data_IF_809376043659
#
_entry.id   IF_809376043659
#
_cell.length_a   1.000
_cell.length_b   1.000
_cell.length_c   1.000
_cell.angle_alpha   90.00
_cell.angle_beta   90.00
_cell.angle_gamma   90.00
#
_symmetry.space_group_name_H-M   'P 1'
#
loop_
_entity.id
_entity.type
_entity.pdbx_description
1 polymer ?
#
# COMPACT_ATOMS: atom_id res chain seq x y z
N UNK A 1 -7.34 -76.49 -18.47
CA UNK A 1 -8.48 -75.32 -17.52
C UNK A 1 -8.42 -75.46 -16.05
N UNK A 2 -8.41 -76.42 -15.26
CA UNK A 2 -8.15 -76.25 -14.50
C UNK A 2 -6.91 -75.33 -13.25
N UNK A 3 -5.99 -75.27 -14.25
CA UNK A 3 -4.76 -74.39 -13.76
C UNK A 3 -5.13 -73.17 -13.67
N UNK A 4 -5.90 -72.48 -14.67
CA UNK A 4 -6.09 -71.25 -15.14
C UNK A 4 -7.06 -70.43 -13.95
N UNK A 5 -8.31 -71.45 -13.53
CA UNK A 5 -8.96 -71.16 -12.53
C UNK A 5 -8.44 -70.58 -11.04
N UNK A 6 -7.21 -71.92 -10.40
CA UNK A 6 -6.70 -71.51 -9.65
C UNK A 6 -5.71 -71.01 -9.85
N UNK A 7 -5.11 -70.22 -10.57
CA UNK A 7 -4.27 -69.10 -10.61
C UNK A 7 -4.96 -67.28 -10.57
N UNK A 8 -6.22 -68.00 -11.01
CA UNK A 8 -7.09 -66.44 -11.34
C UNK A 8 -7.68 -66.37 -9.71
N UNK A 9 -8.25 -67.95 -9.23
CA UNK A 9 -8.55 -67.31 -7.84
C UNK A 9 -7.69 -66.93 -6.89
N UNK A 10 -6.65 -67.36 -6.70
CA UNK A 10 -5.37 -67.10 -6.33
C UNK A 10 -5.10 -65.08 -6.64
N UNK A 11 -5.17 -64.68 -7.12
CA UNK A 11 -4.97 -63.34 -7.88
C UNK A 11 -6.32 -62.69 -7.36
N UNK A 12 -7.62 -63.30 -7.41
CA UNK A 12 -8.55 -62.26 -6.78
C UNK A 12 -8.33 -61.99 -5.42
N UNK A 13 -8.25 -63.28 -4.05
CA UNK A 13 -8.01 -63.59 -3.10
C UNK A 13 -6.81 -62.50 -2.33
N UNK A 14 -5.70 -62.41 -3.50
CA UNK A 14 -4.49 -61.21 -3.04
C UNK A 14 -5.06 -59.74 -3.20
N UNK A 15 -5.96 -59.41 -4.01
CA UNK A 15 -6.26 -58.68 -4.51
C UNK A 15 -7.69 -57.57 -3.29
N UNK A 16 -8.00 -59.15 -3.20
CA UNK A 16 -8.95 -58.55 -1.90
C UNK A 16 -8.02 -58.64 -0.40
N UNK A 17 -7.34 -59.27 -0.44
CA UNK A 17 -6.08 -58.95 0.62
C UNK A 17 -5.45 -57.18 0.87
N UNK A 18 -5.25 -57.21 -0.69
CA UNK A 18 -4.64 -55.95 -1.13
C UNK A 18 -5.85 -54.78 -0.48
N UNK A 19 -6.81 -54.96 -0.75
CA UNK A 19 -8.14 -53.86 -0.28
C UNK A 19 -8.36 -53.42 0.84
N UNK A 20 -8.56 -54.59 1.50
CA UNK A 20 -8.54 -54.61 2.74
C UNK A 20 -7.50 -54.02 3.56
N UNK A 21 -6.26 -54.10 3.17
CA UNK A 21 -5.14 -53.52 3.91
C UNK A 21 -5.31 -52.03 3.82
N UNK A 22 -5.76 -51.96 2.61
CA UNK A 22 -5.98 -50.09 1.79
C UNK A 22 -6.98 -49.80 2.73
N UNK A 23 -8.16 -50.18 2.96
CA UNK A 23 -9.11 -49.93 3.87
C UNK A 23 -8.83 -49.54 5.38
N UNK A 24 -8.38 -50.28 5.60
CA UNK A 24 -7.54 -50.71 7.01
C UNK A 24 -6.26 -49.36 7.25
N UNK A 25 -5.23 -49.04 6.55
CA UNK A 25 -4.71 -47.56 6.46
C UNK A 25 -5.70 -46.41 6.20
N UNK A 26 -6.70 -46.65 5.24
CA UNK A 26 -7.38 -45.49 5.12
C UNK A 26 -8.26 -45.24 6.53
N UNK A 27 -8.41 -46.11 7.45
CA UNK A 27 -9.59 -46.20 8.29
C UNK A 27 -8.36 -45.66 9.76
N UNK A 28 -7.38 -46.17 9.51
CA UNK A 28 -6.37 -45.69 10.23
C UNK A 28 -5.49 -44.35 10.14
N UNK A 29 -6.00 -43.65 8.89
CA UNK A 29 -5.41 -41.98 8.72
C UNK A 29 -5.87 -41.30 9.41
N UNK A 30 -5.53 -41.14 10.66
CA UNK A 30 -5.90 -39.94 11.17
C UNK A 30 -6.69 -38.78 10.76
N UNK A 31 -7.36 -37.86 11.06
CA UNK A 31 -8.02 -36.88 10.05
C UNK A 31 -7.53 -35.66 10.54
N UNK A 32 -6.07 -35.36 9.22
CA UNK A 32 -5.25 -34.72 9.14
C UNK A 32 -5.78 -33.43 10.05
N UNK A 33 -4.83 -33.29 11.14
CA UNK A 33 -5.00 -32.06 12.08
C UNK A 33 -5.39 -30.54 11.55
N UNK A 34 -6.61 -29.98 11.56
CA UNK A 34 -7.14 -28.90 10.68
C UNK A 34 -5.79 -28.02 11.30
N UNK A 35 -4.93 -27.90 10.34
CA UNK A 35 -4.16 -26.96 10.62
C UNK A 35 -4.79 -25.15 11.07
N UNK A 36 -4.73 -25.09 11.75
CA UNK A 36 -5.65 -23.47 12.11
C UNK A 36 -4.38 -23.23 12.24
N UNK A 37 -4.04 -21.91 11.91
CA UNK A 37 -3.26 -20.75 11.37
C UNK A 37 -3.85 -20.07 12.95
N UNK A 38 -3.25 -19.87 13.86
CA UNK A 38 -3.29 -19.45 15.12
C UNK A 38 -2.25 -17.97 15.10
N UNK A 39 -3.04 -16.96 15.16
CA UNK A 39 -2.06 -15.33 15.54
C UNK A 39 -2.59 -14.83 16.53
N UNK A 40 -1.26 -14.63 17.51
CA UNK A 40 -1.62 -14.10 18.89
C UNK A 40 -2.59 -15.41 19.78
N UNK A 41 -3.24 -14.30 20.49
CA UNK A 41 -3.84 -14.81 21.85
C UNK A 41 -5.18 -15.88 21.21
N UNK A 42 -4.75 -16.76 20.18
CA UNK A 42 -5.77 -17.81 20.07
C UNK A 42 -7.01 -17.47 18.82
N UNK A 43 -6.99 -16.08 18.23
CA UNK A 43 -7.39 -16.02 16.96
C UNK A 43 -7.73 -16.60 15.98
N UNK A 44 -8.06 -17.55 15.25
CA UNK A 44 -8.01 -17.71 14.03
C UNK A 44 -8.50 -16.84 12.72
N UNK A 45 -7.57 -17.24 11.61
CA UNK A 45 -8.22 -16.41 10.28
C UNK A 45 -9.61 -16.47 10.15
N UNK A 46 -10.55 -17.54 10.32
CA UNK A 46 -11.75 -17.23 10.43
C UNK A 46 -12.42 -17.19 11.25
N UNK A 47 -12.32 -16.67 12.61
CA UNK A 47 -12.69 -15.96 13.10
C UNK A 47 -12.68 -14.49 12.99
N UNK A 48 -11.24 -14.00 12.92
CA UNK A 48 -10.50 -12.69 11.81
C UNK A 48 -11.45 -12.04 11.23
N UNK A 49 -11.67 -13.15 10.46
CA UNK A 49 -12.91 -12.73 9.32
C UNK A 49 -13.81 -12.65 9.25
N UNK A 50 -14.44 -13.23 10.34
CA UNK A 50 -16.08 -13.29 10.63
C UNK A 50 -16.42 -11.85 11.33
N UNK A 51 -14.95 -11.67 11.89
CA UNK A 51 -15.45 -10.48 13.09
C UNK A 51 -15.10 -9.00 12.31
N UNK A 52 -14.60 -9.46 10.88
CA UNK A 52 -13.97 -7.79 10.49
C UNK A 52 -14.43 -7.79 8.70
N UNK A 53 -15.54 -8.76 8.55
CA UNK A 53 -16.39 -8.65 6.96
C UNK A 53 -17.18 -7.78 6.88
N UNK A 54 -18.07 -7.80 7.67
CA UNK A 54 -19.52 -6.57 8.06
C UNK A 54 -18.91 -5.11 7.58
N UNK A 55 -17.67 -5.11 8.35
CA UNK A 55 -16.90 -3.82 8.43
C UNK A 55 -16.64 -3.41 6.66
N UNK A 56 -16.23 -4.45 5.93
CA UNK A 56 -15.54 -3.83 4.16
C UNK A 56 -17.09 -3.99 3.57
N UNK A 57 -16.56 -2.84 2.48
CA UNK A 57 -17.53 -2.39 1.61
C UNK A 57 -17.10 -2.37 0.30
N UNK A 58 -17.73 -2.47 -0.59
CA UNK A 58 -17.60 -2.59 -2.06
C UNK A 58 -17.85 -0.85 -2.60
N UNK A 59 -17.03 -0.49 -3.19
CA UNK A 59 -17.41 1.20 -3.70
C UNK A 59 -17.58 0.95 -5.24
N UNK A 60 -18.11 1.69 -5.57
CA UNK A 60 -18.36 1.50 -7.02
C UNK A 60 -18.82 3.16 -7.95
N UNK A 61 -17.61 3.53 -8.37
CA UNK A 61 -17.71 4.80 -8.88
C UNK A 61 -18.28 4.80 -10.49
N UNK A 62 -18.85 6.12 -11.00
CA UNK A 62 -19.55 6.04 -12.43
C UNK A 62 -18.65 7.53 -12.89
N UNK A 63 -18.05 7.08 -14.30
CA UNK A 63 -17.03 8.29 -14.70
C UNK A 63 -17.61 8.30 -16.10
N UNK A 64 -18.20 9.28 -15.89
CA UNK A 64 -18.96 10.43 -17.78
C UNK A 64 -17.46 10.52 -18.37
N UNK A 65 -17.02 10.10 -19.20
CA UNK A 65 -16.36 10.96 -20.22
C UNK A 65 -17.42 11.25 -21.14
N UNK A 66 -17.35 13.14 -21.60
CA UNK A 66 -17.63 13.74 -23.28
C UNK A 66 -16.61 13.13 -23.78
N UNK A 67 -16.70 12.41 -25.17
CA UNK A 67 -16.32 12.23 -26.28
C UNK A 67 -16.69 12.83 -27.64
N UNK A 68 -15.60 12.49 -28.69
CA UNK A 68 -16.59 13.43 -30.23
C UNK A 68 -17.44 12.16 -30.54
N UNK A 69 -17.05 10.97 -30.18
CA UNK A 69 -18.09 9.76 -30.68
C UNK A 69 -19.39 10.14 -29.31
N UNK A 70 -19.71 11.18 -28.68
CA UNK A 70 -21.02 10.60 -27.45
C UNK A 70 -20.20 10.85 -26.16
N UNK A 71 -20.87 10.63 -24.80
CA UNK A 71 -20.64 10.06 -23.70
C UNK A 71 -20.25 8.48 -23.58
N UNK A 72 -19.53 8.36 -23.24
CA UNK A 72 -18.92 7.30 -22.32
C UNK A 72 -18.80 6.91 -20.99
N UNK A 73 -19.87 5.69 -20.51
CA UNK A 73 -19.49 5.39 -19.02
C UNK A 73 -18.48 4.68 -18.85
N UNK A 74 -17.87 5.05 -17.74
CA UNK A 74 -16.76 4.27 -17.50
C UNK A 74 -17.07 3.31 -15.74
N UNK A 75 -16.79 2.25 -15.22
CA UNK A 75 -17.01 2.23 -13.92
C UNK A 75 -15.99 1.80 -13.27
N UNK A 76 -14.65 2.72 -12.14
CA UNK A 76 -14.58 2.29 -11.13
C UNK A 76 -15.18 1.79 -9.65
N UNK A 77 -14.14 0.39 -9.86
CA UNK A 77 -14.49 -0.30 -8.53
C UNK A 77 -13.39 -0.54 -7.42
N UNK A 78 -13.91 -0.64 -6.34
CA UNK A 78 -12.46 -0.77 -4.99
C UNK A 78 -13.77 -1.08 -4.16
N UNK A 79 -12.55 -1.23 -3.27
CA UNK A 79 -12.98 -1.59 -1.48
C UNK A 79 -13.03 -0.15 -0.57
N UNK A 80 -13.36 0.17 0.47
CA UNK A 80 -13.49 0.28 1.70
C UNK A 80 -13.53 -0.36 2.85
N UNK A 81 -13.71 0.63 3.86
CA UNK A 81 -13.96 -0.68 5.17
C UNK A 81 -14.65 1.46 6.06
N UNK A 82 -15.09 0.46 6.92
CA UNK A 82 -16.30 1.81 7.81
C UNK A 82 -15.50 1.79 9.08
N UNK A 83 -15.29 3.83 9.19
CA UNK A 83 -14.53 4.19 10.60
C UNK A 83 -15.26 4.78 11.58
N UNK A 84 -15.10 5.09 12.69
CA UNK A 84 -16.34 5.78 13.28
C UNK A 84 -14.96 7.26 13.78
N UNK A 85 -15.30 8.11 13.01
CA UNK A 85 -14.47 9.37 13.03
C UNK A 85 -15.14 10.12 14.59
N UNK A 86 -14.48 10.43 15.60
CA UNK A 86 -15.09 10.93 16.55
C UNK A 86 -17.23 10.97 16.69
N UNK A 87 -17.28 9.86 16.62
CA UNK A 87 -18.69 9.49 16.62
C UNK A 87 -19.27 10.03 14.83
N UNK A 88 -18.92 9.86 14.02
CA UNK A 88 -19.33 10.16 12.44
C UNK A 88 -18.64 9.09 11.88
N UNK A 89 -20.04 7.92 11.25
CA UNK A 89 -19.49 7.15 10.45
C UNK A 89 -19.07 6.95 9.16
N UNK A 90 -17.82 7.18 8.94
CA UNK A 90 -17.10 7.41 7.42
C UNK A 90 -16.88 6.38 6.96
N UNK A 91 -16.42 5.95 5.77
CA UNK A 91 -15.95 5.09 4.86
C UNK A 91 -14.66 5.50 4.38
N UNK A 92 -13.66 4.96 4.79
CA UNK A 92 -12.13 5.29 4.18
C UNK A 92 -11.90 4.39 3.22
N UNK A 93 -10.90 4.74 2.26
CA UNK A 93 -10.83 4.20 0.87
C UNK A 93 -9.64 4.92 -0.06
N UNK A 94 -9.13 4.70 -1.07
CA UNK A 94 -7.83 4.93 -2.03
C UNK A 94 -8.93 6.32 -2.73
N UNK A 95 -8.27 7.17 -3.19
CA UNK A 95 -8.20 8.13 -3.45
C UNK A 95 -8.89 7.92 -5.17
N UNK A 96 -7.46 6.80 -6.07
CA UNK A 96 -7.50 6.58 -7.34
C UNK A 96 -9.06 5.72 -7.84
N UNK A 97 -9.53 4.97 -6.46
CA UNK A 97 -10.41 4.57 -6.58
C UNK A 97 -12.21 5.12 -6.78
N UNK A 98 -12.16 6.55 -6.38
CA UNK A 98 -13.07 7.57 -6.16
C UNK A 98 -12.73 8.43 -7.14
N UNK A 99 -11.54 9.01 -7.76
CA UNK A 99 -10.97 9.74 -8.79
C UNK A 99 -11.62 10.25 -9.79
N UNK A 100 -12.46 11.56 -10.58
CA UNK A 100 -13.06 11.38 -11.74
C UNK A 100 -14.83 10.95 -11.35
N UNK A 101 -14.90 10.09 -10.17
CA UNK A 101 -16.51 9.35 -9.93
C UNK A 101 -17.80 10.60 -9.85
N UNK A 102 -18.67 10.56 -10.85
CA UNK A 102 -19.65 11.85 -10.86
C UNK A 102 -20.85 10.99 -9.59
N UNK A 103 -20.99 9.82 -9.54
CA UNK A 103 -21.85 8.75 -8.85
C UNK A 103 -21.06 7.91 -7.62
N UNK A 104 -21.17 7.55 -6.75
CA UNK A 104 -20.40 6.57 -5.85
C UNK A 104 -21.40 6.11 -5.54
N UNK A 105 -21.64 4.95 -5.13
CA UNK A 105 -21.86 3.71 -4.32
C UNK A 105 -20.95 3.41 -3.41
N UNK A 106 -21.90 2.77 -2.37
CA UNK A 106 -21.44 1.47 -1.41
C UNK A 106 -22.39 0.52 -1.32
N UNK A 107 -22.02 -0.39 -1.22
CA UNK A 107 -22.78 -1.64 -1.15
C UNK A 107 -22.03 -2.27 -0.06
N UNK A 108 -22.58 -2.42 0.66
CA UNK A 108 -22.93 -3.46 2.19
C UNK A 108 -22.27 -4.62 1.90
N UNK A 109 -22.07 -5.74 3.01
CA UNK A 109 -22.08 -7.06 3.11
C UNK A 109 -23.30 -7.74 3.11
N UNK A 110 -24.56 -7.08 3.02
CA UNK A 110 -25.77 -7.57 3.23
C UNK A 110 -26.78 -7.47 2.01
N UNK A 111 -25.36 -6.88 1.29
CA UNK A 111 -26.27 -6.14 -0.29
C UNK A 111 -26.74 -5.30 -0.62
N UNK A 112 -27.20 -4.55 0.57
CA UNK A 112 -27.65 -3.24 0.51
C UNK A 112 -26.89 -2.46 -0.04
N UNK A 113 -27.29 -1.25 -0.62
CA UNK A 113 -26.26 -0.40 -1.79
C UNK A 113 -26.89 0.93 -1.11
N UNK A 114 -25.87 1.79 -0.97
CA UNK A 114 -26.44 3.19 -0.62
C UNK A 114 -25.58 4.56 -1.01
N UNK A 115 -26.00 5.46 -1.79
CA UNK A 115 -25.31 6.59 -2.41
C UNK A 115 -23.81 6.94 -1.32
N UNK A 116 -23.11 7.43 -1.71
CA UNK A 116 -21.80 7.95 -1.10
C UNK A 116 -21.49 9.64 -1.38
N UNK A 117 -20.59 10.30 -0.79
CA UNK A 117 -20.72 11.73 -0.99
C UNK A 117 -18.87 11.13 -0.87
N UNK A 118 -18.02 12.37 -1.48
CA UNK A 118 -16.61 12.62 -0.97
C UNK A 118 -16.57 13.45 0.00
N UNK A 119 -15.83 13.21 1.24
CA UNK A 119 -16.07 14.48 2.16
C UNK A 119 -14.67 15.13 1.60
N UNK A 120 -13.78 14.46 1.73
CA UNK A 120 -12.06 14.71 1.15
C UNK A 120 -10.86 14.06 0.37
N UNK A 121 -10.13 13.99 0.21
CA UNK A 121 -9.54 13.23 -0.73
C UNK A 121 -8.25 13.68 -0.66
N UNK A 122 -6.84 13.06 -0.86
CA UNK A 122 -5.69 13.81 -0.96
C UNK A 122 -4.96 12.41 -1.49
N UNK A 123 -4.93 12.94 -3.00
CA UNK A 123 -3.88 12.06 -3.87
C UNK A 123 -2.67 11.99 -4.03
N UNK A 124 -2.11 12.91 -3.01
CA UNK A 124 0.06 12.23 -2.13
C UNK A 124 -0.50 10.91 -1.37
N UNK A 125 -1.45 10.77 -0.74
CA UNK A 125 -1.42 9.66 -0.05
C UNK A 125 -2.21 8.56 -0.66
N UNK A 126 -2.77 9.03 -1.84
CA UNK A 126 -3.73 8.14 -2.24
C UNK A 126 -5.20 7.79 -1.35
N UNK A 127 -5.72 8.66 -0.44
CA UNK A 127 -6.47 8.98 0.50
C UNK A 127 -8.04 9.29 0.12
N UNK A 128 -8.61 8.73 0.28
CA UNK A 128 -10.14 9.17 0.70
C UNK A 128 -11.15 9.07 1.46
N UNK A 129 -11.74 9.92 1.69
CA UNK A 129 -12.81 9.32 2.92
C UNK A 129 -14.42 9.92 2.24
N UNK A 130 -15.61 8.65 2.65
CA UNK A 130 -16.26 9.23 2.31
C UNK A 130 -17.86 9.45 3.19
N UNK A 131 -18.93 9.80 2.81
CA UNK A 131 -20.14 9.78 3.60
C UNK A 131 -20.94 8.78 3.18
N UNK A 132 -22.02 8.23 3.59
CA UNK A 132 -23.00 7.66 3.10
C UNK A 132 -23.99 7.77 3.56
N UNK A 133 -25.39 7.65 2.94
CA UNK A 133 -26.87 7.44 3.72
C UNK A 133 -27.26 6.22 3.63
N UNK A 134 -26.38 5.35 4.45
CA UNK A 134 -26.61 4.09 4.86
C UNK A 134 -27.10 4.06 6.03
N UNK A 135 -28.24 3.44 6.85
CA UNK A 135 -28.28 3.42 8.37
C UNK A 135 -27.38 3.34 9.49
N UNK A 136 -27.03 4.06 10.70
CA UNK A 136 -25.97 3.80 10.96
C UNK A 136 -25.91 2.65 11.88
N UNK A 137 -26.78 1.77 12.27
CA UNK A 137 -27.06 0.46 12.42
C UNK A 137 -26.74 -1.00 12.02
N UNK A 138 -26.04 -0.62 10.54
CA UNK A 138 -25.75 -1.58 9.37
C UNK A 138 -24.32 -0.97 9.56
N UNK A 139 -23.84 -0.22 10.04
CA UNK A 139 -22.28 0.14 9.92
C UNK A 139 -21.44 0.13 11.26
N UNK A 140 -20.44 -1.12 10.49
CA UNK A 140 -19.58 -1.97 11.85
C UNK A 140 -18.58 -1.35 11.86
N UNK A 141 -17.64 -0.22 12.36
CA UNK A 141 -16.44 0.40 12.14
C UNK A 141 -15.20 -0.31 12.55
N UNK A 142 -14.19 -0.65 11.92
CA UNK A 142 -12.71 -1.08 12.41
C UNK A 142 -12.33 -0.14 13.37
N UNK A 143 -11.34 -0.57 14.16
CA UNK A 143 -10.54 0.20 14.89
C UNK A 143 -9.13 0.77 13.77
N UNK A 144 -8.43 1.71 13.59
CA UNK A 144 -7.06 2.05 13.37
C UNK A 144 -6.45 2.28 14.73
N UNK A 145 -5.13 1.67 14.04
CA UNK A 145 -4.29 1.33 15.28
C UNK A 145 -2.39 2.56 14.62
N UNK A 146 -1.62 2.55 15.25
CA UNK A 146 -0.50 3.59 14.56
C UNK A 146 0.44 2.31 13.97
N UNK A 147 0.56 2.53 12.74
CA UNK A 147 1.51 1.54 12.17
C UNK A 147 3.51 1.44 12.30
N UNK A 148 3.70 3.05 13.60
CA UNK A 148 4.95 2.61 13.91
C UNK A 148 5.22 1.73 14.50
N UNK A 149 4.56 0.55 15.07
CA UNK A 149 5.25 -0.31 15.52
C UNK A 149 5.29 -1.80 14.46
N UNK A 150 5.06 -1.84 13.55
CA UNK A 150 5.30 -2.61 12.25
C UNK A 150 6.71 -2.94 12.41
N UNK A 151 6.77 -4.18 11.92
CA UNK A 151 7.67 -4.88 11.59
C UNK A 151 8.20 -5.43 10.47
N UNK A 152 9.30 -5.57 9.70
CA UNK A 152 9.67 -6.35 8.87
C UNK A 152 9.29 -8.01 9.11
N UNK A 153 8.55 -8.91 8.79
CA UNK A 153 7.93 -10.34 9.03
C UNK A 153 6.97 -10.24 9.88
N UNK A 154 5.96 -9.17 10.72
CA UNK A 154 4.57 -8.92 11.50
C UNK A 154 3.34 -9.63 10.21
N UNK A 155 2.66 -10.54 10.91
CA UNK A 155 1.42 -11.07 9.80
C UNK A 155 1.17 -9.69 9.42
N UNK A 156 0.24 -10.03 8.12
CA UNK A 156 -1.10 -9.09 7.92
C UNK A 156 -1.89 -9.61 7.20
N UNK A 157 -3.23 -9.45 7.18
CA UNK A 157 -4.12 -9.81 6.64
C UNK A 157 -5.34 -8.61 5.45
N UNK A 158 -4.97 -8.97 4.48
CA UNK A 158 -6.07 -8.10 3.27
C UNK A 158 -7.35 -8.47 3.20
N UNK A 159 -8.24 -7.83 3.52
CA UNK A 159 -9.92 -8.25 3.09
C UNK A 159 -10.19 -6.86 2.06
N UNK A 160 -10.45 -7.59 0.50
CA UNK A 160 -11.25 -6.92 -0.35
C UNK A 160 -12.52 -7.31 -0.56
N UNK A 161 -13.19 -6.51 -1.25
CA UNK A 161 -14.66 -7.26 -1.80
C UNK A 161 -14.89 -6.97 -3.39
N UNK A 162 -13.55 -7.71 -4.43
CA UNK A 162 -13.34 -7.28 -5.80
C UNK A 162 -14.46 -7.73 -6.72
N UNK A 163 -15.51 -8.27 -6.45
CA UNK A 163 -17.24 -8.80 -6.77
C UNK A 163 -18.36 -8.64 -6.11
N UNK A 164 -18.11 -7.76 -4.90
CA UNK A 164 -19.68 -7.14 -4.66
C UNK A 164 -20.48 -8.27 -3.76
N UNK A 165 -19.90 -9.70 -3.72
CA UNK A 165 -20.54 -10.93 -3.04
C UNK A 165 -20.21 -11.53 -2.60
N UNK A 166 -18.84 -11.51 -2.25
CA UNK A 166 -18.10 -12.86 -1.24
C UNK A 166 -17.02 -11.66 -0.59
N UNK A 167 -16.07 -11.42 0.04
CA UNK A 167 -15.60 -10.73 0.34
C UNK A 167 -13.92 -11.89 0.39
N UNK A 168 -13.09 -11.20 0.02
CA UNK A 168 -11.77 -11.82 -0.29
C UNK A 168 -10.91 -11.58 0.94
N UNK A 169 -10.17 -12.52 1.17
CA UNK A 169 -9.22 -12.52 2.60
C UNK A 169 -7.88 -12.67 1.27
N UNK A 170 -6.44 -12.25 2.02
CA UNK A 170 -5.53 -12.35 1.69
C UNK A 170 -4.46 -12.10 2.84
N UNK A 171 -3.17 -13.49 2.83
CA UNK A 171 -2.03 -13.49 4.38
C UNK A 171 -0.87 -13.45 3.93
N UNK A 172 -0.50 -12.56 4.58
CA UNK A 172 1.33 -12.51 4.15
C UNK A 172 1.75 -11.58 5.55
N UNK A 173 3.17 -10.86 5.24
CA UNK A 173 3.49 -10.50 5.98
C UNK A 173 4.14 -8.99 5.72
N UNK A 174 4.45 -8.09 6.32
CA UNK A 174 4.85 -6.86 6.01
C UNK A 174 6.96 -7.45 5.67
N UNK A 175 6.88 -7.18 4.64
CA UNK A 175 7.80 -7.41 2.90
C UNK A 175 8.96 -6.34 3.33
N UNK A 176 8.83 -5.18 3.63
CA UNK A 176 9.31 -3.73 3.55
C UNK A 176 8.42 -2.64 4.40
N UNK A 177 8.79 -1.66 5.05
CA UNK A 177 8.54 -0.68 5.55
C UNK A 177 9.13 0.75 4.67
N UNK A 178 8.54 1.58 4.45
CA UNK A 178 8.91 2.80 4.27
C UNK A 178 9.75 2.95 2.45
N UNK A 179 8.73 2.35 1.82
CA UNK A 179 9.03 2.44 0.29
C UNK A 179 8.30 3.08 -0.60
N UNK A 180 8.83 4.22 -1.31
CA UNK A 180 7.93 4.80 -2.58
C UNK A 180 7.63 4.16 -3.76
N UNK A 181 6.56 4.06 -3.90
CA UNK A 181 6.07 3.98 -5.48
C UNK A 181 5.90 4.97 -6.50
N UNK A 182 6.19 4.67 -7.45
CA UNK A 182 5.93 5.81 -8.32
C UNK A 182 4.43 5.33 -9.46
N UNK A 183 3.39 6.17 -9.52
CA UNK A 183 2.48 6.06 -10.04
C UNK A 183 2.04 6.60 -11.22
N UNK A 184 2.58 5.87 -12.58
CA UNK A 184 2.28 6.49 -13.55
C UNK A 184 0.82 7.16 -14.43
N UNK A 185 -0.30 6.91 -13.54
CA UNK A 185 -1.63 7.16 -13.93
C UNK A 185 -1.77 8.62 -13.15
N UNK A 186 -1.50 8.55 -12.23
CA UNK A 186 -1.22 10.49 -11.48
C UNK A 186 -0.07 11.05 -11.69
N UNK A 187 1.28 10.82 -11.93
CA UNK A 187 2.17 11.48 -12.37
C UNK A 187 3.26 11.93 -11.03
N UNK A 188 3.24 11.05 -9.68
CA UNK A 188 3.71 11.58 -9.47
C UNK A 188 4.37 10.27 -8.18
N UNK A 189 4.90 10.03 -7.41
CA UNK A 189 5.31 9.37 -6.20
C UNK A 189 4.56 9.42 -4.91
N UNK A 190 3.87 8.06 -4.45
CA UNK A 190 3.76 7.98 -3.04
C UNK A 190 4.89 7.68 -2.12
N UNK A 191 4.80 8.04 -1.64
CA UNK A 191 6.31 7.69 -0.46
C UNK A 191 5.27 6.92 0.66
N UNK A 192 6.57 6.54 1.52
CA UNK A 192 6.22 6.27 3.02
C UNK A 192 5.21 4.10 2.67
N UNK A 193 5.56 3.55 1.76
CA UNK A 193 4.43 2.66 1.76
C UNK A 193 4.99 1.31 2.31
N UNK A 194 3.57 0.55 2.82
CA UNK A 194 3.96 -0.75 3.15
C UNK A 194 3.93 -2.03 2.34
N UNK A 195 4.84 -2.43 1.97
CA UNK A 195 4.74 -3.77 0.92
C UNK A 195 4.65 -4.82 2.16
N UNK A 196 3.66 -5.47 1.47
CA UNK A 196 3.20 -6.96 1.60
C UNK A 196 3.64 -8.06 0.94
N UNK A 197 3.76 -9.33 1.83
CA UNK A 197 3.62 -10.77 0.81
C UNK A 197 1.85 -10.92 0.04
N UNK A 198 1.19 -10.43 1.20
CA UNK A 198 -0.20 -10.60 0.79
C UNK A 198 -0.67 -10.51 -0.42
N UNK A 199 -1.17 -11.41 -1.72
CA UNK A 199 -1.80 -11.08 -2.54
C UNK A 199 -2.41 -10.21 -2.42
N UNK A 200 -2.60 -8.63 -2.89
CA UNK A 200 -2.91 -7.62 -3.73
C UNK A 200 -3.77 -7.50 -5.08
N UNK A 201 -4.94 -7.72 -5.41
CA UNK A 201 -5.29 -7.94 -7.18
C UNK A 201 -6.59 -6.57 -7.20
N UNK A 202 -6.79 -6.41 -8.38
CA UNK A 202 -7.99 -4.69 -8.74
C UNK A 202 -8.83 -5.71 -8.12
N UNK A 203 -9.48 -4.41 -7.39
CA UNK A 203 -10.90 -4.65 -6.66
C UNK A 203 -10.42 -4.56 -4.83
N UNK A 204 -9.23 -5.50 -4.64
CA UNK A 204 -9.07 -5.16 -3.05
C UNK A 204 -8.87 -3.74 -2.59
N UNK A 205 -8.39 -2.76 -3.44
CA UNK A 205 -7.62 -1.70 -3.30
C UNK A 205 -8.93 -0.75 -2.79
N UNK A 206 -8.24 -0.12 -1.76
CA UNK A 206 -9.40 1.02 -0.73
C UNK A 206 -10.06 -0.14 0.26
N UNK A 207 -9.59 -1.50 0.23
CA UNK A 207 -9.70 -2.40 1.50
C UNK A 207 -8.80 -2.31 2.75
N UNK A 208 -9.07 -2.35 3.90
CA UNK A 208 -7.81 -2.97 4.96
C UNK A 208 -6.84 -3.51 5.06
N UNK A 209 -5.85 -3.05 5.11
CA UNK A 209 -4.86 -4.04 5.78
C UNK A 209 -5.01 -3.69 7.29
N UNK A 210 -4.95 -5.37 7.58
CA UNK A 210 -5.18 -5.64 9.19
C UNK A 210 -3.53 -6.70 10.04
N UNK A 211 -3.58 -5.87 11.25
CA UNK A 211 -2.85 -7.09 11.55
C UNK A 211 -3.51 -8.15 12.27
N UNK A 212 -3.18 -9.02 13.41
CA UNK A 212 -3.57 -10.33 13.64
C UNK A 212 -4.78 -9.58 14.58
N UNK A 213 -5.22 -8.73 15.37
CA UNK A 213 -6.40 -8.25 16.33
C UNK A 213 -7.52 -7.78 15.67
N UNK A 214 -7.32 -7.62 14.42
CA UNK A 214 -8.60 -6.99 12.89
C UNK A 214 -8.35 -5.71 13.15
N UNK A 215 -7.12 -5.52 13.76
CA UNK A 215 -7.32 -3.83 13.51
C UNK A 215 -6.55 -3.04 12.52
N UNK A 216 -6.68 -1.79 11.89
CA UNK A 216 -6.45 -1.39 10.98
C UNK A 216 -5.13 -1.46 10.71
N UNK A 217 -3.84 -1.36 10.22
CA UNK A 217 -2.33 -1.00 10.23
C UNK A 217 -2.26 -0.14 8.80
N UNK A 218 -3.35 -0.59 7.79
CA UNK A 218 -3.01 0.53 6.29
C UNK A 218 -4.23 -0.10 5.63
N UNK A 219 -4.07 1.06 4.24
CA UNK A 219 -5.14 0.48 3.09
C UNK A 219 -4.13 -0.11 2.36
N UNK A 220 -4.98 -1.15 1.65
CA UNK A 220 -4.57 -2.05 0.49
C UNK A 220 -4.37 -1.11 -0.56
N UNK A 221 -3.47 -1.11 -2.18
CA UNK A 221 -3.17 -0.37 -2.72
C UNK A 221 -2.56 -1.30 -3.94
N UNK A 222 -3.87 -1.54 -5.07
CA UNK A 222 -2.96 -2.56 -6.34
C UNK A 222 -2.34 -1.39 -7.34
N UNK A 223 -2.34 -0.37 -6.97
CA UNK A 223 -1.37 0.39 -7.99
C UNK A 223 -0.18 -0.04 -9.25
N UNK A 224 0.41 -0.87 -8.43
CA UNK A 224 1.56 -1.74 -9.79
C UNK A 224 1.26 -3.31 -10.06
N UNK A 225 0.79 -2.51 -11.52
CA UNK A 225 0.11 -3.99 -12.36
C UNK A 225 1.83 -4.84 -12.98
N UNK A 226 1.63 -5.99 -12.65
CA UNK A 226 2.96 -6.59 -13.42
C UNK A 226 3.77 -7.12 -11.95
N UNK A 227 3.72 -6.34 -10.67
CA UNK A 227 4.12 -6.89 -9.43
C UNK A 227 3.59 -7.95 -8.60
N UNK A 228 3.98 -9.26 -9.43
CA UNK A 228 3.41 -10.40 -8.95
C UNK A 228 4.15 -10.91 -7.99
N UNK A 229 3.55 -11.40 -6.45
CA UNK A 229 3.50 -11.40 -5.34
C UNK A 229 3.82 -10.33 -4.26
N UNK A 230 3.93 -9.38 -4.98
CA UNK A 230 3.96 -7.76 -4.29
C UNK A 230 2.44 -7.07 -3.97
N UNK A 231 1.80 -7.00 -2.45
CA UNK A 231 0.97 -6.16 -2.33
C UNK A 231 1.71 -4.59 -1.76
N UNK A 232 0.99 -3.55 -1.83
CA UNK A 232 1.39 -2.71 -1.10
C UNK A 232 0.09 -2.25 -0.63
N UNK A 233 0.62 -1.06 0.79
CA UNK A 233 -0.46 -0.57 1.54
C UNK A 233 -0.13 1.17 1.61
N UNK A 234 -0.91 2.19 1.87
CA UNK A 234 -0.50 3.36 2.52
C UNK A 234 -1.09 2.77 4.17
N UNK A 235 0.06 3.35 4.87
CA UNK A 235 0.16 2.77 6.80
C UNK A 235 -0.98 3.93 7.32
N UNK A 236 -1.70 3.45 8.10
CA UNK A 236 -2.25 3.70 8.61
C UNK A 236 -1.92 5.08 9.70
N UNK A 237 -0.70 5.22 9.67
CA UNK A 237 -0.22 6.77 10.48
C UNK A 237 -0.96 7.93 9.51
N UNK A 238 -1.10 7.34 8.51
CA UNK A 238 -0.96 8.34 6.58
C UNK A 238 -2.65 8.92 7.57
N UNK A 239 -3.71 7.83 7.40
CA UNK A 239 -4.95 7.48 7.68
C UNK A 239 -4.95 8.87 9.02
N UNK A 240 -4.40 8.24 10.11
CA UNK A 240 -4.66 8.97 11.39
C UNK A 240 -4.25 10.53 11.45
N UNK A 241 -3.67 10.96 10.40
CA UNK A 241 -2.80 12.07 10.24
C UNK A 241 -3.47 13.01 9.57
N UNK A 242 -4.44 12.58 8.70
CA UNK A 242 -5.56 13.28 7.82
C UNK A 242 -6.71 13.58 7.33
N UNK A 243 -7.49 12.26 8.15
CA UNK A 243 -8.68 12.00 8.21
C UNK A 243 -9.38 13.34 9.04
N UNK A 244 -8.64 14.07 10.11
CA UNK A 244 -9.89 14.70 10.63
C UNK A 244 -9.31 16.12 9.55
N UNK A 245 -8.81 16.61 9.45
CA UNK A 245 -8.72 17.40 7.43
C UNK A 245 -9.56 17.32 7.19
N UNK A 246 -9.79 16.11 6.27
CA UNK A 246 -10.50 15.39 5.24
C UNK A 246 -11.62 15.24 5.37
N UNK A 247 -12.01 15.29 6.70
CA UNK A 247 -13.55 15.25 7.11
C UNK A 247 -13.85 16.35 7.10
N UNK A 248 -13.07 17.76 7.54
CA UNK A 248 -13.62 18.83 8.04
C UNK A 248 -13.33 19.93 6.97
N UNK A 249 -12.37 19.82 6.25
CA UNK A 249 -11.94 20.55 4.93
C UNK A 249 -11.77 20.56 3.71
N UNK A 250 -12.17 18.98 3.47
CA UNK A 250 -12.15 18.13 1.96
C UNK A 250 -10.74 17.96 1.56
N UNK A 251 -9.81 18.58 2.34
CA UNK A 251 -8.04 18.32 1.39
C UNK A 251 -7.17 18.09 2.58
N UNK A 252 -6.06 17.70 2.48
CA UNK A 252 -5.07 17.84 3.20
C UNK A 252 -3.85 18.51 2.65
N UNK A 253 -3.23 19.58 3.56
CA UNK A 253 -2.33 20.85 2.72
C UNK A 253 -1.06 20.88 3.51
N UNK A 254 -1.17 19.73 4.51
CA UNK A 254 0.07 19.67 5.39
C UNK A 254 1.23 19.15 5.13
N UNK A 255 1.62 18.55 3.48
CA UNK A 255 2.61 18.03 2.55
C UNK A 255 3.89 19.19 2.79
N UNK A 256 5.12 18.44 3.72
CA UNK A 256 6.33 19.12 3.47
C UNK A 256 7.04 19.01 1.78
N UNK A 257 7.93 20.12 1.16
CA UNK A 257 8.06 19.78 -0.14
C UNK A 257 9.77 20.46 -0.13
N UNK A 258 10.53 19.86 -0.42
CA UNK A 258 11.69 20.52 -0.96
C UNK A 258 12.03 20.83 -2.09
N UNK A 259 11.37 20.26 -3.36
CA UNK A 259 11.55 20.97 -4.67
C UNK A 259 12.41 20.88 -5.41
N UNK A 260 12.72 19.42 -5.14
CA UNK A 260 13.67 18.85 -5.96
C UNK A 260 13.09 17.32 -6.78
N UNK A 261 13.60 16.87 -7.75
CA UNK A 261 14.29 15.56 -7.98
C UNK A 261 15.79 14.70 -7.97
N UNK A 262 15.64 13.37 -7.70
CA UNK A 262 16.65 12.68 -7.61
C UNK A 262 16.68 11.39 -8.22
N UNK A 263 17.95 10.86 -7.97
CA UNK A 263 17.90 9.47 -7.67
C UNK A 263 18.88 8.75 -6.53
N UNK A 264 18.74 7.56 -6.72
CA UNK A 264 19.46 6.53 -5.75
C UNK A 264 21.22 6.82 -6.15
N UNK A 265 22.38 7.03 -5.04
CA UNK A 265 23.11 6.86 -5.03
C UNK A 265 23.63 4.81 -5.49
N UNK A 266 24.74 4.54 -6.49
CA UNK A 266 24.86 3.21 -6.67
C UNK A 266 26.73 3.67 -7.10
N UNK A 267 26.93 2.01 -7.08
CA UNK A 267 28.66 2.01 -7.29
C UNK A 267 28.80 2.86 -9.07
N UNK A 268 28.22 2.58 -9.50
CA UNK A 268 28.19 3.12 -11.01
C UNK A 268 28.24 4.73 -11.17
N UNK A 269 27.19 5.35 -10.41
CA UNK A 269 27.02 7.08 -10.35
C UNK A 269 28.52 7.40 -9.46
N UNK A 270 28.88 6.74 -7.91
CA UNK A 270 30.25 6.85 -7.73
C UNK A 270 31.81 7.51 -8.37
N UNK A 271 31.52 6.04 -8.96
CA UNK A 271 32.75 6.03 -10.38
C UNK A 271 32.41 7.38 -11.22
N UNK A 272 31.48 7.65 -12.27
CA UNK A 272 31.62 8.74 -12.78
C UNK A 272 31.16 9.98 -12.30
N UNK A 273 31.03 10.39 -10.79
CA UNK A 273 31.24 11.23 -10.11
C UNK A 273 32.53 11.48 -9.76
N UNK A 274 33.31 10.77 -9.29
CA UNK A 274 34.81 10.47 -9.11
C UNK A 274 34.68 10.71 -7.35
N UNK A 275 33.32 10.03 -6.97
CA UNK A 275 32.94 10.02 -5.14
C UNK A 275 33.40 8.53 -4.87
N UNK A 276 33.53 8.57 -3.16
CA UNK A 276 33.45 7.46 -2.56
C UNK A 276 31.98 7.11 -1.88
N UNK A 277 31.16 7.90 -1.91
CA UNK A 277 29.64 7.76 -1.55
C UNK A 277 29.07 7.06 -2.72
N UNK A 278 28.90 5.62 -2.49
CA UNK A 278 28.01 4.46 -2.93
C UNK A 278 26.83 5.01 -2.80
N UNK A 279 26.15 5.44 -1.72
CA UNK A 279 24.60 5.79 -0.95
C UNK A 279 24.61 7.09 -0.75
N UNK A 280 22.68 7.06 -0.65
CA UNK A 280 22.42 8.67 -0.60
C UNK A 280 21.40 8.94 -1.66
N UNK A 281 20.62 10.12 -1.73
CA UNK A 281 20.18 10.50 -2.81
C UNK A 281 20.41 11.58 -3.33
N UNK A 282 20.72 11.46 -5.09
CA UNK A 282 21.55 12.39 -5.69
C UNK A 282 20.55 13.58 -6.35
N UNK A 283 21.31 14.56 -5.63
CA UNK A 283 19.63 15.87 -6.75
C UNK A 283 20.07 15.95 -7.79
N UNK A 284 19.18 15.45 -8.56
CA UNK A 284 19.40 15.36 -10.48
C UNK A 284 18.78 16.96 -10.86
N UNK A 285 17.88 17.47 -10.35
CA UNK A 285 17.12 19.05 -10.60
C UNK A 285 16.68 19.56 -8.81
N UNK A 286 16.91 20.89 -8.89
CA UNK A 286 15.93 21.28 -8.29
C UNK A 286 15.09 22.67 -9.35
N UNK A 287 14.20 22.68 -8.19
CA UNK A 287 12.82 23.69 -8.52
C UNK A 287 13.27 24.95 -8.60
N UNK A 288 13.24 25.88 -9.48
CA UNK A 288 13.59 27.52 -9.57
C UNK A 288 13.04 28.01 -8.50
N UNK A 289 12.90 28.99 -7.59
CA UNK A 289 11.84 29.17 -6.24
C UNK A 289 11.68 28.59 -5.63
N UNK A 290 12.13 27.68 -5.15
CA UNK A 290 11.77 26.21 -4.65
C UNK A 290 12.63 26.30 -3.21
N UNK A 291 11.85 25.54 -2.08
CA UNK A 291 12.85 25.76 -0.63
C UNK A 291 14.57 25.15 -1.17
N UNK A 292 14.67 23.93 -1.64
CA UNK A 292 16.29 23.72 -2.24
C UNK A 292 17.05 24.18 -2.76
N UNK A 293 16.33 25.31 -3.54
CA UNK A 293 16.69 26.68 -4.40
C UNK A 293 17.44 27.51 -3.34
N UNK A 294 16.46 28.26 -2.66
CA UNK A 294 16.41 29.15 -1.57
C UNK A 294 17.81 28.46 -0.51
N UNK A 295 17.44 27.55 -0.12
CA UNK A 295 18.84 27.02 0.90
C UNK A 295 19.99 26.77 0.40
N UNK A 296 20.19 26.63 -1.10
CA UNK A 296 21.28 26.57 -1.99
C UNK A 296 21.85 25.03 -2.26
N UNK A 297 20.64 24.12 -2.11
CA UNK A 297 21.33 22.77 -2.67
C UNK A 297 21.27 22.49 -4.37
N UNK A 298 21.84 22.31 -4.57
CA UNK A 298 22.02 22.16 -6.17
C UNK A 298 21.78 20.71 -7.20
N UNK A 299 21.29 20.97 -8.19
CA UNK A 299 20.98 20.04 -9.03
C UNK A 299 22.49 19.53 -9.78
N UNK A 300 22.28 18.43 -10.44
CA UNK A 300 23.24 17.94 -11.74
C UNK A 300 23.41 18.76 -12.57
N UNK A 301 24.13 18.50 -13.37
CA UNK A 301 24.76 19.49 -14.69
C UNK A 301 25.23 18.90 -15.38
N UNK A 302 25.77 17.73 -15.65
CA UNK A 302 26.40 16.85 -16.32
C UNK A 302 25.42 15.55 -16.76
N UNK A 303 25.06 15.18 -17.97
CA UNK A 303 24.43 13.69 -18.43
C UNK A 303 25.38 12.87 -18.55
N UNK A 304 25.23 11.42 -17.87
CA UNK A 304 26.11 10.73 -17.71
C UNK A 304 25.17 9.32 -18.13
N UNK A 305 26.34 8.07 -18.62
CA UNK A 305 25.79 7.12 -19.13
C UNK A 305 25.61 5.94 -17.81
N UNK A 306 24.82 5.58 -17.90
CA UNK A 306 24.64 4.30 -16.49
C UNK A 306 24.03 3.14 -17.71
N UNK A 307 23.77 1.49 -16.99
CA UNK A 307 23.49 0.55 -17.10
C UNK A 307 22.20 0.69 -17.49
N UNK A 308 21.24 1.69 -16.61
CA UNK A 308 19.69 1.54 -16.62
C UNK A 308 19.42 3.12 -17.21
N UNK A 309 20.75 3.77 -17.90
CA UNK A 309 19.62 4.42 -18.58
C UNK A 309 20.93 6.00 -18.66
N UNK A 310 20.29 7.31 -19.02
CA UNK A 310 20.92 8.31 -18.94
C UNK A 310 20.10 8.84 -17.36
N UNK A 311 21.29 9.23 -16.71
CA UNK A 311 21.24 10.00 -15.59
C UNK A 311 22.20 11.44 -15.49
N UNK A 312 21.28 12.59 -14.81
CA UNK A 312 22.53 13.69 -14.37
C UNK A 312 22.82 13.69 -13.23
N UNK A 313 23.94 14.03 -13.58
CA UNK A 313 25.64 14.22 -12.54
C UNK A 313 25.77 15.42 -11.85
N UNK A 314 26.49 15.23 -10.79
CA UNK A 314 27.56 16.31 -10.55
C UNK A 314 26.80 17.34 -9.48
N UNK A 315 25.42 17.12 -8.95
CA UNK A 315 24.56 17.37 -7.69
C UNK A 315 24.93 17.71 -6.13
N UNK A 316 24.25 17.60 -5.77
CA UNK A 316 24.46 17.17 -3.98
C UNK A 316 24.04 16.06 -4.06
N UNK A 317 24.31 14.86 -2.75
CA UNK A 317 24.27 14.24 -2.24
C UNK A 317 23.44 13.87 -0.93
N UNK A 318 22.28 13.93 -0.62
CA UNK A 318 21.72 13.82 0.15
C UNK A 318 22.31 12.62 1.24
N UNK A 319 22.77 12.27 2.26
CA UNK A 319 23.46 11.10 3.28
C UNK A 319 22.88 11.22 4.67
N UNK A 320 22.47 12.39 5.01
CA UNK A 320 21.38 12.65 6.43
C UNK A 320 20.13 13.61 6.40
N UNK A 321 19.34 13.24 7.22
CA UNK A 321 18.53 14.70 7.57
C UNK A 321 18.09 14.50 9.53
N UNK A 322 18.68 15.49 9.88
CA UNK A 322 18.48 15.35 11.22
C UNK A 322 18.85 14.18 11.99
N UNK A 323 20.18 14.01 12.05
CA UNK A 323 20.98 13.14 12.52
C UNK A 323 19.97 11.49 11.90
N UNK A 324 19.64 11.40 10.85
CA UNK A 324 18.78 10.14 10.72
C UNK A 324 19.76 9.87 9.10
N UNK A 325 20.13 8.58 9.02
CA UNK A 325 20.90 8.43 7.68
C UNK A 325 19.98 8.04 6.43
N UNK A 326 20.59 8.99 5.75
CA UNK A 326 19.58 8.95 4.49
C UNK A 326 20.55 8.04 3.37
N UNK A 327 20.27 6.69 3.01
CA UNK A 327 21.01 5.60 1.89
C UNK A 327 20.63 5.64 0.69
N UNK A 328 19.03 5.97 0.62
CA UNK A 328 18.09 6.12 -0.95
C UNK A 328 17.20 7.16 -0.30
N UNK A 329 16.43 7.39 -1.87
CA UNK A 329 15.05 8.09 -2.11
C UNK A 329 14.27 7.72 -0.80
N UNK A 330 13.85 6.63 -0.62
CA UNK A 330 12.89 5.86 -0.02
C UNK A 330 13.17 6.56 1.18
N UNK A 331 14.25 6.61 2.45
CA UNK A 331 14.29 7.03 3.63
C UNK A 331 14.41 8.12 3.25
N UNK A 332 14.52 9.29 2.60
CA UNK A 332 14.42 10.86 2.72
C UNK A 332 12.79 11.02 2.74
N UNK A 333 12.17 10.73 1.83
CA UNK A 333 11.14 10.91 1.46
C UNK A 333 10.27 10.58 2.47
N UNK A 334 10.36 9.00 3.01
CA UNK A 334 9.59 8.62 4.45
C UNK A 334 9.76 9.50 5.50
N UNK A 335 11.15 9.69 5.68
CA UNK A 335 11.54 10.82 6.86
C UNK A 335 10.57 12.35 6.64
N UNK A 336 10.59 12.70 5.07
CA UNK A 336 9.95 13.75 4.84
C UNK A 336 8.36 14.18 5.42
N UNK A 337 7.74 12.63 4.93
CA UNK A 337 5.96 12.44 5.43
C UNK A 337 6.12 12.20 6.30
N UNK A 338 6.47 11.50 7.56
CA UNK A 338 6.41 10.97 8.46
C UNK A 338 6.47 12.43 10.02
N UNK A 339 7.94 12.81 9.72
CA UNK A 339 8.92 13.93 10.66
C UNK A 339 9.11 15.26 10.42
N UNK A 340 8.05 15.93 8.89
CA UNK A 340 8.19 17.15 8.98
C UNK A 340 6.57 17.66 8.78
N UNK A 341 6.52 19.48 8.34
CA UNK A 341 5.86 20.02 8.17
C UNK A 341 6.14 21.11 6.88
N UNK A 342 5.26 21.73 6.11
CA UNK A 342 5.51 22.86 5.97
C UNK A 342 6.05 24.01 6.75
N UNK A 343 7.05 24.61 6.29
CA UNK A 343 7.35 25.68 7.06
C UNK A 343 8.46 25.71 8.32
N UNK A 344 8.79 24.06 7.94
CA UNK A 344 10.11 23.45 9.51
C UNK A 344 10.56 23.48 8.83
N UNK A 345 11.79 24.34 9.43
CA UNK A 345 13.69 24.16 8.90
C UNK A 345 14.33 22.74 9.95
N UNK A 346 14.96 22.48 8.70
CA UNK A 346 15.93 21.01 9.58
C UNK A 346 17.26 21.43 8.70
N UNK A 347 18.05 20.37 9.46
CA UNK A 347 19.44 19.90 8.91
C UNK A 347 19.97 18.71 7.77
N UNK A 348 20.30 18.82 6.86
CA UNK A 348 20.48 18.68 5.99
C UNK A 348 21.82 17.97 5.42
N UNK A 349 22.96 16.80 6.06
CA UNK A 349 24.23 16.82 5.74
C UNK A 349 24.16 16.31 4.29
N UNK A 350 24.64 16.87 3.40
CA UNK A 350 25.04 17.30 2.17
C UNK A 350 26.54 16.77 1.65
N UNK A 351 26.71 15.48 0.76
CA UNK A 351 27.99 15.73 -0.22
C UNK A 351 28.14 16.65 -1.03
N UNK A 352 28.90 17.49 -1.15
CA UNK A 352 29.38 18.32 -2.35
C UNK A 352 30.87 18.48 -2.61
N UNK A 353 31.23 18.24 -3.63
CA UNK A 353 32.88 18.07 -4.13
C UNK A 353 33.56 17.22 -3.29
N UNK A 354 33.14 15.88 -2.94
CA UNK A 354 33.47 14.81 -2.11
C UNK A 354 33.84 15.98 -0.67
N UNK A 355 32.98 16.82 -0.11
CA UNK A 355 33.07 16.87 1.10
C UNK A 355 31.50 17.07 1.82
N UNK A 356 31.23 16.30 2.97
CA UNK A 356 29.94 16.96 3.70
C UNK A 356 30.41 17.66 4.10
N UNK A 357 29.07 18.27 4.18
CA UNK A 357 28.14 19.62 4.58
C UNK A 357 27.56 20.06 5.35
N UNK A 358 26.69 20.40 6.41
CA UNK A 358 25.59 20.76 7.02
C UNK A 358 24.96 21.98 5.82
N UNK A 359 23.53 21.60 5.77
CA UNK A 359 22.82 22.78 5.21
C UNK A 359 21.43 22.79 6.05
N UNK A 360 21.15 23.87 6.46
CA UNK A 360 19.53 24.64 6.81
C UNK A 360 18.52 24.07 5.99
N UNK A 361 17.49 23.85 5.82
CA UNK A 361 16.33 24.30 5.19
C UNK A 361 15.09 24.00 5.48
N UNK A 362 14.99 25.07 5.18
CA UNK A 362 12.93 25.46 5.11
C UNK A 362 11.77 24.62 4.28
N UNK A 363 11.29 23.61 4.81
CA UNK A 363 10.38 22.94 4.09
C UNK A 363 9.34 23.81 3.68
N UNK A 364 8.53 24.17 2.08
CA UNK A 364 7.46 24.71 1.73
C UNK A 364 6.33 23.56 1.75
N UNK A 365 5.27 24.05 1.69
CA UNK A 365 4.17 23.21 0.94
C UNK A 365 4.05 22.91 -0.18
N UNK A 366 3.66 21.73 -0.48
CA UNK A 366 3.83 20.94 -1.74
C UNK A 366 2.64 21.48 -2.57
N UNK A 367 3.12 21.95 -3.61
CA UNK A 367 1.92 22.55 -5.06
C UNK A 367 1.16 21.25 -5.32
N UNK A 368 -0.30 21.62 -5.42
CA UNK A 368 -1.17 20.61 -6.25
C UNK A 368 -1.07 19.89 -7.06
N UNK A 369 -1.58 18.62 -6.59
CA UNK A 369 -0.89 17.78 -8.13
C UNK A 369 -1.47 18.18 -9.71
N UNK A 370 -1.10 18.06 -10.70
CA UNK A 370 -0.88 18.78 -11.99
C UNK A 370 -1.98 18.30 -12.39
#
# INVERSE_FOLDING_TARGET
MVLSYLITSQRINDLENQVSTLQDQISNLQPSENIVYIFGDNTSLSELYDETKNSVVVIKGVIVRQTIFGTQYQQAQGSGFVYDHEGQMVIVTNFHVVDDAENIFVTLRNGNTYTATVLGSDAYADLAVLSTNAPENELEPLQIVSSSTLKVGDPVVAIGNPFGLTGSMTVGIVSRLGRTISESTIGFSIANIIQTSAPINPGNSGGPLLNYLGQVVGITTAIIADSQGLGFAVPSNTILKEIGPLVETGSYTQHAWLGVLGVDMNYEIAQLMDTDFTYGWLITQVVDEGPADEAGLRGGTELAQTIEGTVIIGGDIIIDIEGTRVVNGDDFLTYLVEHTSPGQTVELTIVRNNQTMPLSVEFGTRPPPP
#
